data_IF_028209481926
#
_entry.id   IF_028209481926
#
_cell.length_a   1.000
_cell.length_b   1.000
_cell.length_c   1.000
_cell.angle_alpha   90.00
_cell.angle_beta   90.00
_cell.angle_gamma   90.00
#
_symmetry.space_group_name_H-M   'P 1'
#
loop_
_entity.id
_entity.type
_entity.pdbx_description
1 polymer ?
#
# COMPACT_ATOMS: atom_id res chain seq x y z
N UNK A 1 30.53 -73.28 45.20
CA UNK A 1 29.95 -72.90 45.07
C UNK A 1 30.76 -71.37 45.61
N UNK A 2 30.54 -70.11 44.65
CA UNK A 2 29.67 -69.40 43.71
C UNK A 2 30.94 -68.44 42.67
N UNK A 3 30.55 -68.58 41.49
CA UNK A 3 30.55 -67.78 40.43
C UNK A 3 30.00 -66.39 40.77
N UNK A 4 30.98 -65.38 41.02
CA UNK A 4 30.75 -64.30 40.86
C UNK A 4 31.48 -63.52 39.27
N UNK A 5 29.99 -62.79 38.29
CA UNK A 5 30.15 -62.68 37.19
C UNK A 5 30.42 -61.16 37.76
N UNK A 6 31.51 -60.82 36.98
CA UNK A 6 31.72 -58.96 36.83
C UNK A 6 31.11 -58.62 35.75
N UNK A 7 29.72 -57.86 35.99
CA UNK A 7 29.13 -56.94 34.73
C UNK A 7 29.37 -55.99 34.73
N UNK A 8 30.15 -55.70 34.10
CA UNK A 8 30.73 -54.65 33.23
C UNK A 8 29.16 -53.44 32.74
N UNK A 9 29.02 -52.53 33.45
CA UNK A 9 28.19 -51.48 33.33
C UNK A 9 28.50 -50.80 32.43
N UNK A 10 28.30 -50.73 31.12
CA UNK A 10 28.67 -49.30 30.06
C UNK A 10 27.73 -48.52 30.24
N UNK A 11 28.30 -47.35 31.03
CA UNK A 11 27.38 -46.07 31.31
C UNK A 11 27.55 -45.65 29.96
N UNK A 12 26.42 -46.08 29.19
CA UNK A 12 25.89 -44.86 28.03
C UNK A 12 25.77 -43.84 28.33
N UNK A 13 26.35 -42.66 28.29
CA UNK A 13 26.43 -41.50 28.24
C UNK A 13 25.68 -41.17 26.88
N UNK A 14 24.45 -41.05 26.86
CA UNK A 14 23.80 -40.33 25.91
C UNK A 14 24.14 -38.90 25.24
N UNK A 15 24.66 -38.01 24.18
CA UNK A 15 25.26 -36.85 24.45
C UNK A 15 23.84 -36.25 24.71
N UNK A 16 23.82 -35.20 25.81
CA UNK A 16 22.92 -34.37 26.03
C UNK A 16 22.21 -33.61 24.59
N UNK A 17 21.56 -33.90 23.47
CA UNK A 17 20.80 -32.90 22.80
C UNK A 17 20.59 -32.00 22.88
N UNK A 18 21.26 -31.08 22.74
CA UNK A 18 20.66 -29.18 23.21
C UNK A 18 19.21 -29.02 22.26
N UNK A 19 18.32 -28.85 23.46
CA UNK A 19 17.15 -28.68 22.44
C UNK A 19 17.52 -27.34 22.11
N UNK A 20 17.42 -26.60 20.55
CA UNK A 20 16.80 -25.40 20.78
C UNK A 20 15.34 -24.87 20.57
N UNK A 21 15.13 -23.45 20.22
CA UNK A 21 13.92 -23.32 20.34
C UNK A 21 13.54 -22.31 18.85
N UNK A 22 13.10 -21.73 18.12
CA UNK A 22 12.45 -21.24 17.18
C UNK A 22 11.17 -20.47 17.55
N UNK A 23 11.47 -19.08 17.40
CA UNK A 23 10.08 -17.99 17.69
C UNK A 23 10.04 -17.40 16.84
N UNK A 24 8.84 -17.31 16.10
CA UNK A 24 8.44 -16.10 14.87
C UNK A 24 7.79 -14.81 15.74
N UNK A 25 8.87 -13.85 15.86
CA UNK A 25 8.87 -12.48 16.64
C UNK A 25 7.80 -11.75 16.48
N UNK A 26 8.37 -11.74 14.34
CA UNK A 26 6.87 -10.51 13.33
C UNK A 26 6.92 -11.25 12.12
N UNK A 27 5.89 -11.11 11.34
CA UNK A 27 5.85 -11.12 10.01
C UNK A 27 5.13 -9.81 9.13
N UNK A 28 6.56 -9.34 8.62
CA UNK A 28 5.82 -7.86 7.79
C UNK A 28 6.02 -8.25 6.64
N UNK A 29 4.45 -7.89 6.08
CA UNK A 29 4.22 -8.13 4.35
C UNK A 29 4.53 -6.35 4.04
N UNK A 30 5.20 -5.33 4.27
CA UNK A 30 5.28 -4.15 4.08
C UNK A 30 6.16 -3.58 2.46
N UNK A 31 6.70 -4.92 1.94
CA UNK A 31 7.46 -5.35 0.49
C UNK A 31 6.38 -5.89 0.09
N UNK A 32 5.70 -6.34 0.28
CA UNK A 32 4.81 -7.30 -0.96
C UNK A 32 4.35 -6.89 -1.92
N UNK A 33 4.20 -5.53 -1.88
CA UNK A 33 3.39 -4.51 -3.21
C UNK A 33 4.28 -3.94 -3.76
N UNK A 34 5.35 -3.49 -3.49
CA UNK A 34 6.65 -2.82 -3.93
C UNK A 34 8.04 -3.98 -4.55
N UNK A 35 8.11 -4.77 -3.56
CA UNK A 35 9.16 -6.10 -4.14
C UNK A 35 8.45 -7.28 -4.11
N UNK A 36 7.87 -7.71 -4.32
CA UNK A 36 6.99 -9.18 -4.05
C UNK A 36 7.91 -9.88 -3.20
N UNK A 37 8.14 -9.08 -1.86
CA UNK A 37 9.10 -10.17 -0.68
C UNK A 37 8.10 -9.76 1.02
N UNK A 38 7.80 -10.83 1.60
CA UNK A 38 7.48 -10.92 2.99
C UNK A 38 9.08 -11.14 3.59
N UNK A 39 9.09 -10.48 5.10
CA UNK A 39 10.13 -10.44 5.96
C UNK A 39 9.51 -10.90 7.01
N UNK A 40 10.31 -12.06 7.46
CA UNK A 40 9.79 -12.51 8.61
C UNK A 40 11.60 -12.76 10.08
N UNK A 41 10.87 -12.32 10.77
CA UNK A 41 11.74 -12.00 11.90
C UNK A 41 11.18 -13.25 13.07
N UNK A 42 13.03 -13.88 13.51
CA UNK A 42 12.76 -15.01 13.86
C UNK A 42 13.81 -14.84 15.13
N UNK A 43 13.35 -15.46 16.33
CA UNK A 43 14.21 -15.80 17.38
C UNK A 43 14.90 -17.50 17.34
N UNK A 44 16.35 -17.56 17.54
CA UNK A 44 16.48 -18.68 17.67
C UNK A 44 17.56 -18.79 19.03
N UNK A 45 16.63 -19.96 19.81
CA UNK A 45 17.04 -19.74 21.27
C UNK A 45 17.84 -21.23 21.75
N UNK A 46 18.48 -21.40 22.94
CA UNK A 46 19.21 -22.41 23.24
C UNK A 46 18.15 -23.01 24.33
N UNK A 47 18.36 -24.22 25.52
CA UNK A 47 17.65 -24.00 26.03
C UNK A 47 17.82 -23.63 27.62
N UNK A 48 18.77 -22.73 27.89
CA UNK A 48 19.13 -21.59 28.52
C UNK A 48 18.83 -20.04 27.71
N UNK A 49 17.81 -19.76 27.29
CA UNK A 49 17.31 -19.20 26.64
C UNK A 49 18.03 -17.96 26.21
N UNK A 50 19.32 -18.71 25.30
CA UNK A 50 20.88 -17.61 25.09
C UNK A 50 20.35 -17.57 23.61
N UNK A 51 20.43 -16.66 22.86
CA UNK A 51 20.42 -17.09 21.32
C UNK A 51 21.11 -17.20 20.52
N UNK A 52 21.07 -18.42 19.67
CA UNK A 52 21.88 -19.17 18.56
C UNK A 52 22.02 -18.18 17.55
N UNK A 53 23.37 -17.69 17.46
CA UNK A 53 24.41 -16.55 16.62
C UNK A 53 25.03 -17.21 15.69
N UNK A 54 24.79 -16.63 14.07
CA UNK A 54 25.91 -16.80 13.17
C UNK A 54 25.24 -18.43 12.10
N UNK A 55 23.92 -18.10 12.27
CA UNK A 55 23.10 -18.92 11.38
C UNK A 55 22.64 -18.70 10.10
N UNK A 56 23.38 -19.13 8.90
CA UNK A 56 23.24 -18.83 7.30
C UNK A 56 21.57 -19.84 7.09
N UNK A 57 21.66 -19.04 5.76
CA UNK A 57 20.05 -19.61 5.17
C UNK A 57 19.54 -20.88 5.21
N UNK A 58 20.92 -21.68 5.03
CA UNK A 58 20.57 -23.57 4.95
C UNK A 58 20.32 -24.15 5.89
N UNK A 59 20.76 -22.97 7.10
CA UNK A 59 19.96 -23.29 8.77
C UNK A 59 17.96 -23.58 8.77
N UNK A 60 17.64 -22.58 7.84
CA UNK A 60 15.87 -22.36 7.86
C UNK A 60 15.19 -23.00 6.42
N UNK A 61 14.50 -23.32 6.59
CA UNK A 61 13.33 -23.87 5.60
C UNK A 61 12.22 -23.17 5.78
N UNK A 62 11.74 -22.29 4.61
CA UNK A 62 10.43 -21.53 4.65
C UNK A 62 9.50 -22.18 3.80
N UNK A 63 8.01 -22.41 4.58
CA UNK A 63 6.83 -22.79 4.30
C UNK A 63 5.85 -21.52 4.24
N UNK A 64 5.04 -21.83 3.03
CA UNK A 64 3.88 -20.85 3.21
C UNK A 64 2.28 -21.67 3.11
N UNK A 65 1.31 -21.46 3.66
CA UNK A 65 0.67 -21.89 3.73
C UNK A 65 -1.17 -20.80 3.40
N UNK A 66 -2.18 -21.08 2.57
CA UNK A 66 -3.37 -20.85 2.67
C UNK A 66 -4.51 -21.11 3.50
N UNK A 67 -4.49 -21.84 4.18
CA UNK A 67 -5.35 -22.34 4.98
C UNK A 67 -5.07 -22.71 6.00
N UNK A 68 -3.51 -22.49 6.25
CA UNK A 68 -2.87 -23.41 7.77
C UNK A 68 -2.89 -24.48 8.45
N UNK A 69 -3.12 -25.47 7.35
CA UNK A 69 -3.11 -26.51 7.03
C UNK A 69 -1.76 -27.38 6.26
N UNK A 70 -1.99 -26.98 4.69
CA UNK A 70 -1.46 -27.31 3.77
C UNK A 70 -0.07 -26.63 3.39
N UNK A 71 1.18 -26.90 3.72
CA UNK A 71 2.19 -25.74 3.99
C UNK A 71 2.93 -26.34 2.32
N UNK A 72 3.49 -25.28 1.49
CA UNK A 72 4.44 -25.35 0.55
C UNK A 72 5.57 -24.81 0.59
N UNK A 73 6.37 -25.45 0.21
CA UNK A 73 8.03 -25.33 0.27
C UNK A 73 7.95 -23.61 -0.18
N UNK A 74 8.83 -23.11 0.10
CA UNK A 74 9.01 -21.58 -0.75
C UNK A 74 10.69 -22.20 -0.83
N UNK A 75 10.80 -22.12 -2.55
CA UNK A 75 12.38 -22.66 -3.09
C UNK A 75 13.44 -22.00 -2.49
N UNK A 76 13.38 -20.53 -2.57
CA UNK A 76 14.63 -19.61 -2.45
C UNK A 76 14.01 -18.24 -1.01
N UNK A 77 14.69 -18.28 -0.14
CA UNK A 77 14.94 -17.20 1.18
C UNK A 77 16.13 -16.59 1.60
N UNK A 78 16.14 -15.45 2.10
CA UNK A 78 17.36 -15.09 2.85
C UNK A 78 17.45 -14.55 4.08
N UNK A 79 18.77 -14.89 4.54
CA UNK A 79 18.63 -14.25 6.09
C UNK A 79 19.79 -13.59 6.37
N UNK A 80 19.29 -13.12 7.42
CA UNK A 80 20.31 -11.64 7.65
C UNK A 80 19.93 -11.51 9.14
N UNK A 81 21.12 -11.51 9.98
CA UNK A 81 20.64 -11.17 11.19
C UNK A 81 20.55 -9.63 11.27
N UNK A 82 19.38 -9.09 12.75
CA UNK A 82 19.15 -7.71 12.67
C UNK A 82 20.20 -6.78 13.12
N UNK A 83 21.01 -7.23 13.58
CA UNK A 83 21.81 -6.43 14.00
C UNK A 83 22.72 -6.10 12.57
N UNK A 84 22.87 -6.31 11.38
CA UNK A 84 23.54 -6.38 10.42
C UNK A 84 22.66 -5.22 9.15
N UNK A 85 21.31 -5.25 9.47
CA UNK A 85 20.43 -4.35 8.72
C UNK A 85 20.78 -3.48 8.78
N UNK A 86 20.93 -2.81 7.60
CA UNK A 86 21.31 -0.89 7.45
C UNK A 86 20.05 -0.50 7.94
N UNK A 87 18.67 -1.37 7.67
CA UNK A 87 17.39 -0.55 8.40
C UNK A 87 17.51 -0.95 9.68
N UNK A 88 17.26 0.35 10.09
CA UNK A 88 17.57 0.02 12.16
C UNK A 88 15.89 -0.04 12.53
N UNK A 89 16.09 -0.13 13.97
CA UNK A 89 14.67 -0.71 14.46
C UNK A 89 14.13 -0.09 15.00
N UNK A 90 12.49 -0.10 14.73
CA UNK A 90 11.46 0.79 15.35
C UNK A 90 11.28 0.45 16.91
N UNK A 91 11.19 1.39 17.84
CA UNK A 91 10.46 1.14 18.96
C UNK A 91 9.41 2.08 19.22
N UNK A 92 8.32 1.73 20.08
CA UNK A 92 7.52 2.57 20.47
C UNK A 92 7.43 2.38 21.84
N UNK A 93 7.83 3.04 22.53
CA UNK A 93 7.65 3.24 24.21
C UNK A 93 6.65 3.49 24.31
N UNK A 94 5.54 2.67 25.14
CA UNK A 94 3.90 2.63 25.90
C UNK A 94 4.08 2.99 27.23
N UNK A 95 4.59 4.60 27.90
CA UNK A 95 4.67 4.30 29.35
C UNK A 95 3.30 4.52 29.84
N UNK A 96 2.59 3.66 31.06
CA UNK A 96 2.21 3.88 31.69
C UNK A 96 1.67 5.19 33.16
N UNK A 97 0.64 6.10 32.22
CA UNK A 97 0.79 6.94 33.58
C UNK A 97 -0.63 7.14 34.39
N UNK A 98 -0.99 6.27 35.15
CA UNK A 98 -2.06 5.87 36.36
C UNK A 98 -1.85 6.74 37.16
N UNK A 99 -2.87 6.27 38.08
CA UNK A 99 -2.20 7.36 39.53
C UNK A 99 -1.07 6.44 40.11
N UNK A 100 -1.32 5.40 40.25
CA UNK A 100 -0.40 3.99 40.67
C UNK A 100 1.39 4.49 40.69
N UNK A 101 1.04 4.93 39.35
CA UNK A 101 2.74 5.05 39.23
C UNK A 101 3.53 6.70 39.58
N UNK A 102 2.33 6.95 40.47
CA UNK A 102 3.04 8.04 41.35
C UNK A 102 3.66 7.35 42.92
N UNK A 103 3.46 6.71 43.14
CA UNK A 103 3.35 5.85 44.36
C UNK A 103 4.80 5.14 44.30
N UNK A 104 5.59 5.04 45.73
CA UNK A 104 6.76 3.82 45.21
C UNK A 104 6.11 2.88 44.88
N UNK A 105 7.20 1.80 44.62
CA UNK A 105 7.54 0.59 44.11
C UNK A 105 7.20 -0.46 44.93
N UNK A 106 6.81 -0.41 46.11
CA UNK A 106 6.13 -1.03 47.49
C UNK A 106 4.51 -0.75 47.43
N UNK A 107 4.07 0.06 46.27
CA UNK A 107 2.34 0.30 46.15
C UNK A 107 2.42 1.29 47.45
N UNK A 108 3.08 2.02 48.20
CA UNK A 108 2.73 2.98 49.19
C UNK A 108 2.74 5.01 48.87
N UNK A 109 1.37 5.42 49.12
CA UNK A 109 1.82 6.97 48.35
C UNK A 109 2.92 8.03 48.83
N UNK A 110 3.16 8.28 47.99
CA UNK A 110 4.76 9.37 48.27
C UNK A 110 4.13 10.59 47.87
N UNK A 111 4.88 11.36 48.23
CA UNK A 111 5.43 12.66 48.14
C UNK A 111 6.79 13.44 46.89
N UNK A 112 7.22 12.58 47.30
CA UNK A 112 8.94 12.38 47.56
C UNK A 112 8.96 11.76 45.88
N UNK A 113 9.11 12.84 45.29
CA UNK A 113 9.30 12.63 43.76
C UNK A 113 10.41 11.43 43.29
N UNK A 114 11.57 11.75 43.95
CA UNK A 114 12.61 10.49 43.65
C UNK A 114 12.46 8.72 43.78
N UNK A 115 11.22 8.97 44.65
CA UNK A 115 10.52 7.37 44.98
C UNK A 115 9.24 6.98 44.15
N UNK A 116 9.10 7.87 43.41
CA UNK A 116 7.67 7.60 42.18
C UNK A 116 8.08 7.02 41.17
N UNK A 117 7.90 5.07 40.92
CA UNK A 117 7.80 4.72 39.78
C UNK A 117 7.87 5.51 38.60
N UNK A 118 7.41 6.39 38.38
CA UNK A 118 7.35 7.10 37.07
C UNK A 118 8.52 7.84 37.15
N UNK A 119 9.24 8.19 38.28
CA UNK A 119 10.77 8.81 38.05
C UNK A 119 11.49 7.73 37.99
N UNK A 120 11.57 6.84 38.30
CA UNK A 120 12.41 5.49 38.16
C UNK A 120 12.41 5.26 36.35
N UNK A 121 11.02 5.22 35.90
CA UNK A 121 10.64 4.67 34.09
C UNK A 121 11.16 6.25 33.44
N UNK A 122 11.35 7.38 33.79
CA UNK A 122 11.95 7.90 33.33
C UNK A 122 13.41 8.17 32.96
N UNK A 123 13.66 7.97 34.21
CA UNK A 123 15.40 7.62 34.24
C UNK A 123 16.15 6.42 33.39
N UNK A 124 15.07 5.28 33.63
CA UNK A 124 15.81 3.74 33.15
C UNK A 124 15.20 4.33 31.51
N UNK A 125 14.18 4.91 30.74
CA UNK A 125 14.17 5.21 29.50
C UNK A 125 15.32 5.76 28.79
N UNK A 126 15.84 7.11 30.06
CA UNK A 126 16.98 7.66 29.23
C UNK A 126 18.13 6.94 29.27
N UNK A 127 18.66 5.67 29.66
CA UNK A 127 19.44 5.21 29.83
C UNK A 127 19.33 4.00 28.49
N UNK A 128 18.08 3.23 28.16
CA UNK A 128 17.92 3.12 26.45
C UNK A 128 18.33 3.27 26.06
N UNK A 129 18.15 4.82 25.92
CA UNK A 129 17.65 5.89 24.99
C UNK A 129 19.57 6.06 24.21
N UNK A 130 20.28 6.36 25.32
CA UNK A 130 21.47 6.50 25.57
C UNK A 130 22.22 5.43 25.10
N UNK A 131 21.90 4.32 25.06
CA UNK A 131 22.22 2.55 24.93
C UNK A 131 21.95 2.45 23.00
N UNK A 132 21.46 3.23 22.13
CA UNK A 132 20.77 3.20 21.09
C UNK A 132 22.18 3.50 20.48
N UNK A 133 22.99 2.50 19.54
CA UNK A 133 24.00 2.97 19.06
C UNK A 133 23.82 3.53 17.62
N UNK A 134 22.75 2.13 16.86
CA UNK A 134 22.41 2.79 15.55
C UNK A 134 22.06 3.92 15.21
N UNK A 135 22.19 4.83 14.46
CA UNK A 135 21.93 5.88 14.21
C UNK A 135 20.38 5.86 13.47
N UNK A 136 20.47 4.89 12.17
CA UNK A 136 19.14 4.38 11.73
C UNK A 136 18.07 3.85 12.81
N UNK A 137 17.92 3.16 14.23
CA UNK A 137 17.20 2.91 14.99
C UNK A 137 16.22 4.64 15.09
N UNK A 138 15.09 3.89 15.38
CA UNK A 138 13.52 4.75 15.58
C UNK A 138 12.94 4.70 17.48
N UNK A 139 12.51 5.42 17.84
CA UNK A 139 12.10 5.90 18.86
C UNK A 139 10.82 6.52 19.01
N UNK A 140 9.89 5.74 19.14
CA UNK A 140 8.90 6.83 19.55
C UNK A 140 8.43 6.89 21.09
N UNK A 141 7.55 7.83 21.38
CA UNK A 141 7.34 7.76 22.83
C UNK A 141 5.41 8.13 22.76
N UNK A 142 4.85 7.29 23.56
CA UNK A 142 3.51 7.45 23.68
C UNK A 142 2.78 7.36 25.46
N UNK A 143 1.95 8.10 25.95
CA UNK A 143 1.59 7.29 27.24
C UNK A 143 0.18 6.70 27.08
N UNK A 144 -0.30 6.18 28.52
CA UNK A 144 -1.54 5.77 28.31
C UNK A 144 -1.96 5.59 29.65
N UNK A 145 -3.25 5.99 29.89
CA UNK A 145 -4.26 5.72 31.36
C UNK A 145 -5.21 5.62 31.26
N UNK A 146 -6.38 6.08 31.23
CA UNK A 146 -7.72 6.32 30.32
C UNK A 146 -7.39 6.51 29.12
N UNK A 147 -6.93 7.37 28.54
CA UNK A 147 -6.49 8.00 27.16
C UNK A 147 -5.49 7.06 26.52
N UNK A 148 -5.21 7.15 25.67
CA UNK A 148 -4.05 7.22 24.80
C UNK A 148 -4.11 8.38 23.96
N UNK A 149 -2.07 8.52 24.63
CA UNK A 149 -1.87 9.43 23.83
C UNK A 149 -0.20 9.46 23.10
N UNK A 150 0.06 9.63 21.93
CA UNK A 150 1.15 9.44 21.35
C UNK A 150 1.74 10.88 21.28
N UNK A 151 2.94 11.29 22.19
CA UNK A 151 3.55 12.42 22.75
C UNK A 151 4.83 12.59 20.63
N UNK A 152 5.23 11.73 20.55
CA UNK A 152 5.99 11.56 19.14
C UNK A 152 5.99 10.17 18.22
N UNK A 153 5.79 10.29 17.17
CA UNK A 153 5.81 9.28 16.21
C UNK A 153 7.35 8.84 16.13
N UNK A 154 8.05 7.33 16.41
CA UNK A 154 9.06 7.28 15.72
C UNK A 154 10.07 8.09 15.44
N UNK A 155 10.99 8.65 15.87
CA UNK A 155 12.16 9.27 15.01
C UNK A 155 13.26 8.78 15.91
N UNK A 156 14.57 9.04 14.80
CA UNK A 156 15.91 8.91 15.82
C UNK A 156 16.68 9.92 16.58
N UNK A 157 15.71 11.43 16.56
CA UNK A 157 16.27 12.36 17.73
C UNK A 157 15.98 11.71 19.31
N UNK A 158 16.71 11.29 19.69
CA UNK A 158 16.65 10.50 20.54
C UNK A 158 16.94 11.90 22.01
N UNK A 159 16.82 12.68 22.04
CA UNK A 159 17.48 13.93 22.62
C UNK A 159 15.81 14.63 22.60
N UNK A 160 15.57 14.23 21.46
CA UNK A 160 13.58 15.07 21.40
C UNK A 160 12.89 13.47 22.26
N UNK A 161 13.16 12.75 22.41
CA UNK A 161 12.10 11.98 23.21
C UNK A 161 12.56 11.92 24.52
N UNK A 162 13.46 12.08 24.85
CA UNK A 162 14.45 12.41 26.16
C UNK A 162 13.38 13.29 27.02
N UNK A 163 13.11 14.78 26.17
CA UNK A 163 12.62 15.92 26.97
C UNK A 163 11.13 15.66 26.75
N UNK A 164 10.34 15.09 26.14
CA UNK A 164 8.91 14.24 25.84
C UNK A 164 8.87 13.54 27.26
N UNK A 165 9.70 12.60 27.25
CA UNK A 165 9.62 11.73 28.55
C UNK A 165 9.45 12.45 29.92
N UNK A 166 10.45 13.29 30.00
CA UNK A 166 10.79 14.15 31.04
C UNK A 166 9.51 15.00 31.28
N UNK A 167 8.80 15.66 30.05
CA UNK A 167 7.94 16.28 30.03
C UNK A 167 6.25 16.09 30.56
N UNK A 168 6.65 14.32 30.80
CA UNK A 168 5.15 13.52 31.24
C UNK A 168 4.84 13.75 32.81
N UNK A 169 3.22 14.81 32.91
CA UNK A 169 3.00 15.32 34.09
C UNK A 169 1.94 13.89 34.75
N UNK A 170 1.90 14.25 35.96
CA UNK A 170 0.70 13.29 36.76
C UNK A 170 -0.80 13.89 35.99
N UNK A 171 -1.44 12.68 35.67
CA UNK A 171 -2.71 12.85 35.15
C UNK A 171 -3.85 13.38 35.84
N UNK A 172 -4.90 14.27 35.07
CA UNK A 172 -5.75 15.07 35.65
C UNK A 172 -6.70 13.98 36.97
N UNK A 173 -7.57 14.48 37.54
CA UNK A 173 -8.89 14.09 38.06
C UNK A 173 -9.54 12.73 36.99
N UNK A 174 -9.53 12.12 37.74
CA UNK A 174 -10.64 10.66 36.47
C UNK A 174 -9.77 10.38 35.51
N UNK A 175 -8.62 10.89 35.26
CA UNK A 175 -7.55 10.30 34.50
C UNK A 175 -6.25 9.12 35.03
N UNK A 176 -6.30 8.86 36.38
CA UNK A 176 -5.64 8.14 36.67
C UNK A 176 -5.99 6.18 36.64
N UNK A 177 -6.91 5.86 35.62
CA UNK A 177 -7.47 4.54 35.00
C UNK A 177 -6.22 3.79 33.99
N UNK A 178 -6.28 2.41 34.53
CA UNK A 178 -5.54 2.18 32.95
C UNK A 178 -6.33 0.71 31.95
N UNK A 179 -6.64 1.56 31.05
CA UNK A 179 -6.87 0.98 30.01
C UNK A 179 -5.67 0.60 29.30
N UNK A 180 -5.06 -0.91 29.83
CA UNK A 180 -3.64 -1.40 29.03
C UNK A 180 -4.35 -1.97 27.46
N UNK A 181 -5.29 -2.78 27.27
CA UNK A 181 -5.48 -3.76 26.10
C UNK A 181 -5.79 -2.48 25.09
N UNK A 182 -6.77 -1.59 25.14
CA UNK A 182 -6.53 -0.26 24.52
C UNK A 182 -5.47 0.90 23.69
N UNK A 183 -4.95 1.39 24.94
CA UNK A 183 -3.45 1.38 24.95
C UNK A 183 -2.69 0.76 24.06
N UNK A 184 -2.17 -0.49 24.13
CA UNK A 184 -1.86 -1.46 23.10
C UNK A 184 -2.42 -1.15 22.14
N UNK A 185 -3.27 -1.63 21.34
CA UNK A 185 -4.27 -1.45 20.31
C UNK A 185 -4.47 -0.58 19.10
N UNK A 186 -4.07 0.92 20.38
CA UNK A 186 -3.63 2.20 19.51
C UNK A 186 -2.41 2.12 19.34
N UNK A 187 -1.51 2.04 19.93
CA UNK A 187 -0.11 2.17 19.58
C UNK A 187 0.18 1.07 19.18
N UNK A 188 -0.13 -0.42 18.56
CA UNK A 188 -0.08 -1.27 17.43
C UNK A 188 -0.20 -0.50 16.38
N UNK A 189 -1.04 0.43 15.99
CA UNK A 189 -2.24 1.12 14.80
C UNK A 189 -0.72 2.06 14.41
N UNK A 190 -0.11 2.83 15.10
CA UNK A 190 1.19 3.52 14.89
C UNK A 190 2.17 3.25 14.22
N UNK A 191 2.62 1.89 14.61
CA UNK A 191 3.81 1.06 14.39
C UNK A 191 3.27 0.40 13.06
N UNK A 192 1.84 0.07 12.26
CA UNK A 192 1.26 -0.93 11.56
C UNK A 192 2.15 -0.04 10.03
N UNK A 193 1.82 1.68 9.81
CA UNK A 193 2.02 1.77 8.62
C UNK A 193 3.89 1.88 8.41
N UNK A 194 4.72 1.46 9.70
CA UNK A 194 6.53 1.37 9.65
C UNK A 194 6.84 0.42 8.94
N UNK A 195 7.59 0.36 7.88
CA UNK A 195 7.97 -0.87 7.49
C UNK A 195 9.33 -1.51 8.43
N UNK A 196 9.85 -2.43 8.05
CA UNK A 196 10.58 -3.14 8.62
C UNK A 196 10.22 -3.63 10.38
N UNK A 197 11.38 -3.66 11.56
CA UNK A 197 11.37 -4.68 12.33
C UNK A 197 10.51 -3.29 13.37
N UNK A 198 9.28 -3.49 14.10
CA UNK A 198 8.36 -2.85 15.12
C UNK A 198 8.07 -3.72 16.59
N UNK A 199 8.77 -2.66 17.23
CA UNK A 199 8.69 -3.27 18.48
C UNK A 199 7.96 -2.62 19.38
N UNK A 200 7.08 -3.00 20.24
CA UNK A 200 6.19 -1.80 21.06
C UNK A 200 7.05 -2.61 22.55
N UNK A 201 7.59 -1.95 23.52
CA UNK A 201 7.73 -1.58 24.83
C UNK A 201 6.81 -1.12 25.37
N UNK A 202 6.10 -2.12 26.12
CA UNK A 202 5.11 -1.44 27.21
C UNK A 202 5.54 -1.33 28.81
N UNK A 203 6.02 -0.51 29.60
CA UNK A 203 5.84 -0.12 30.58
C UNK A 203 4.70 -0.07 31.88
N UNK A 204 4.41 -1.12 32.52
CA UNK A 204 2.85 -0.79 33.35
C UNK A 204 3.56 -1.80 34.47
N UNK A 205 2.83 -0.79 35.91
CA UNK A 205 2.96 -1.12 37.15
C UNK A 205 2.08 -2.24 37.90
N UNK A 206 0.69 -2.85 36.59
CA UNK A 206 -0.24 -3.23 37.19
C UNK A 206 -1.14 -3.86 36.16
N UNK A 207 -2.28 -4.60 36.78
CA UNK A 207 -3.55 -4.89 35.67
C UNK A 207 -4.30 -3.76 35.24
N UNK A 208 -4.80 -4.31 34.13
CA UNK A 208 -5.70 -3.55 33.16
C UNK A 208 -6.68 -3.38 33.79
N UNK A 209 -7.32 -1.81 34.38
CA UNK A 209 -8.05 -1.51 35.10
C UNK A 209 -8.80 0.16 34.51
N UNK A 210 -9.67 -0.76 33.71
CA UNK A 210 -10.83 -0.04 32.86
C UNK A 210 -11.90 1.18 33.46
N UNK A 211 -12.24 2.12 33.04
CA UNK A 211 -12.66 3.21 33.73
C UNK A 211 -14.31 2.41 34.01
N UNK A 212 -14.74 1.93 32.92
CA UNK A 212 -16.31 1.26 32.97
C UNK A 212 -16.45 0.48 34.37
N UNK A 213 -15.38 -0.44 33.96
CA UNK A 213 -15.44 -1.80 35.40
C UNK A 213 -15.43 -0.61 36.39
N UNK A 214 -14.68 -0.20 36.85
CA UNK A 214 -14.61 0.53 38.09
C UNK A 214 -15.65 1.20 38.51
N UNK A 215 -15.88 2.19 37.44
CA UNK A 215 -16.59 3.24 37.84
C UNK A 215 -18.20 3.60 37.39
N UNK A 216 -18.49 2.29 36.29
CA UNK A 216 -20.10 2.26 35.62
C UNK A 216 -20.57 3.93 35.34
N UNK A 217 -19.11 4.51 34.81
CA UNK A 217 -19.19 5.50 33.77
C UNK A 217 -18.82 5.20 32.48
N UNK A 218 -19.55 5.72 31.47
CA UNK A 218 -18.83 5.44 30.43
C UNK A 218 -17.72 5.94 29.88
N UNK A 219 -16.70 5.61 29.15
CA UNK A 219 -15.08 6.46 28.89
C UNK A 219 -15.65 7.30 27.61
N UNK A 220 -14.48 8.21 27.69
CA UNK A 220 -15.27 9.53 26.88
C UNK A 220 -14.88 9.12 25.10
N UNK A 221 -14.26 8.13 24.67
CA UNK A 221 -13.72 7.72 23.71
C UNK A 221 -14.47 6.17 23.37
N UNK A 222 -14.99 5.21 24.25
CA UNK A 222 -15.28 3.91 24.22
C UNK A 222 -16.16 3.91 24.42
N UNK A 223 -17.18 4.36 25.62
CA UNK A 223 -17.72 4.44 26.13
C UNK A 223 -18.47 3.68 26.79
N UNK A 224 -18.72 2.03 27.27
CA UNK A 224 -19.22 0.88 27.58
C UNK A 224 -18.44 -0.49 27.41
N UNK A 225 -17.46 0.08 25.88
CA UNK A 225 -16.91 -0.93 25.56
C UNK A 225 -15.57 -1.21 26.45
N UNK A 226 -15.16 -2.50 26.66
CA UNK A 226 -14.37 -3.16 27.45
C UNK A 226 -13.72 -3.87 26.61
N UNK A 227 -12.09 -3.60 26.31
CA UNK A 227 -11.30 -4.54 25.74
C UNK A 227 -10.47 -5.19 26.19
N UNK A 228 -10.58 -6.36 25.64
CA UNK A 228 -9.88 -7.68 26.06
C UNK A 228 -8.65 -8.27 25.57
N UNK A 229 -7.71 -8.74 26.40
CA UNK A 229 -6.51 -9.18 26.44
C UNK A 229 -6.17 -10.18 24.66
N UNK A 230 -7.04 -10.55 24.55
CA UNK A 230 -7.14 -11.36 22.96
C UNK A 230 -8.05 -10.79 21.72
N UNK A 231 -8.15 -9.34 22.40
CA UNK A 231 -8.72 -8.70 21.12
C UNK A 231 -7.12 -7.91 20.54
N UNK A 232 -6.27 -7.50 21.69
CA UNK A 232 -5.15 -6.70 21.77
C UNK A 232 -4.05 -7.74 20.64
N UNK A 233 -4.41 -8.86 21.34
CA UNK A 233 -2.84 -10.12 20.67
C UNK A 233 -3.34 -9.88 19.09
N UNK A 234 -4.68 -10.26 18.95
CA UNK A 234 -5.25 -10.31 17.88
C UNK A 234 -5.35 -8.70 16.57
N UNK A 235 -4.81 -7.47 16.95
CA UNK A 235 -4.68 -6.84 16.45
C UNK A 235 -2.82 -6.59 16.36
N UNK A 236 -2.31 -6.55 17.33
CA UNK A 236 -1.11 -6.87 17.82
C UNK A 236 -0.18 -7.94 16.60
N UNK A 237 -0.84 -8.95 16.58
CA UNK A 237 -0.38 -10.22 15.54
C UNK A 237 -0.63 -9.44 13.74
N UNK A 238 -2.10 -8.91 13.43
CA UNK A 238 -2.21 -8.28 12.34
C UNK A 238 -1.34 -7.06 12.14
N UNK A 239 -1.15 -6.46 12.52
CA UNK A 239 -0.39 -5.06 12.71
C UNK A 239 1.90 -5.80 12.76
N UNK A 240 1.92 -6.66 12.94
CA UNK A 240 2.88 -7.65 12.87
C UNK A 240 3.93 -6.70 14.25
N UNK A 241 3.25 -6.70 15.12
CA UNK A 241 4.07 -5.72 15.93
C UNK A 241 4.65 -6.96 17.40
N UNK A 242 6.06 -6.49 18.14
CA UNK A 242 5.92 -7.36 19.12
C UNK A 242 6.03 -6.71 20.00
N UNK A 243 5.38 -7.10 21.21
CA UNK A 243 5.14 -7.13 22.78
C UNK A 243 6.48 -6.98 23.46
N UNK A 244 7.12 -6.44 23.78
CA UNK A 244 7.88 -6.31 25.34
C UNK A 244 7.19 -5.91 26.63
N UNK A 245 6.63 -6.36 27.44
CA UNK A 245 6.26 -5.80 28.49
C UNK A 245 7.12 -5.81 29.81
N UNK A 246 7.44 -4.68 30.41
CA UNK A 246 8.01 -4.65 31.42
C UNK A 246 7.01 -4.24 32.78
N UNK A 247 6.96 -5.22 33.65
CA UNK A 247 6.54 -5.28 34.80
C UNK A 247 6.95 -4.18 36.02
N UNK A 248 6.50 -3.67 36.21
CA UNK A 248 7.13 -2.45 37.08
C UNK A 248 6.41 -2.33 38.77
N UNK A 249 6.34 -3.09 39.40
CA UNK A 249 5.34 -3.30 40.31
C UNK A 249 5.68 -4.41 41.12
N UNK A 250 4.65 -4.95 42.19
CA UNK A 250 4.52 -5.84 42.99
C UNK A 250 3.54 -7.15 42.33
N UNK A 251 2.48 -6.96 41.57
CA UNK A 251 1.56 -7.61 41.15
C UNK A 251 1.85 -7.89 40.05
N UNK A 252 1.74 -8.98 39.25
CA UNK A 252 1.81 -9.47 37.98
C UNK A 252 0.49 -9.83 37.29
N UNK A 253 -0.01 -9.13 35.92
CA UNK A 253 -1.19 -9.04 35.00
C UNK A 253 -0.86 -10.96 34.46
N UNK A 254 -1.33 -11.97 35.07
CA UNK A 254 -1.48 -12.77 34.01
C UNK A 254 -1.72 -12.69 32.37
N UNK A 255 -2.52 -11.86 32.13
CA UNK A 255 -2.88 -11.94 31.10
C UNK A 255 -1.95 -11.35 30.07
N UNK A 256 -1.17 -9.77 30.57
CA UNK A 256 -0.29 -9.32 29.98
C UNK A 256 1.04 -10.50 29.37
N UNK A 257 1.76 -11.42 30.17
CA UNK A 257 2.17 -12.57 30.12
C UNK A 257 1.75 -13.25 28.43
N UNK A 258 0.70 -13.17 28.24
CA UNK A 258 -0.15 -14.40 27.68
C UNK A 258 -0.17 -13.36 25.90
N UNK A 259 -0.22 -11.82 26.62
CA UNK A 259 0.10 -10.94 25.50
C UNK A 259 1.60 -10.63 24.46
N UNK A 260 2.06 -10.54 25.54
CA UNK A 260 4.16 -10.80 25.19
C UNK A 260 4.30 -11.49 24.60
N UNK A 261 3.76 -12.94 25.07
CA UNK A 261 4.53 -14.55 24.52
C UNK A 261 3.65 -14.52 23.28
N UNK A 262 2.37 -14.63 23.13
CA UNK A 262 1.50 -14.45 21.46
C UNK A 262 2.08 -13.90 20.46
N UNK A 263 2.05 -12.26 20.75
CA UNK A 263 2.90 -11.50 20.03
C UNK A 263 4.46 -11.73 20.12
N UNK A 264 5.33 -12.39 19.92
CA UNK A 264 6.78 -13.16 19.81
C UNK A 264 7.52 -12.13 20.82
N UNK A 265 7.34 -11.54 21.70
CA UNK A 265 8.00 -10.62 22.86
C UNK A 265 7.92 -11.49 23.77
N UNK A 266 8.05 -10.63 25.18
CA UNK A 266 8.42 -11.06 26.24
C UNK A 266 7.92 -10.61 27.81
N UNK A 267 7.96 -11.01 28.96
CA UNK A 267 7.95 -10.54 30.03
C UNK A 267 9.43 -10.01 30.60
N UNK A 268 9.35 -9.16 31.53
CA UNK A 268 10.55 -8.63 32.83
C UNK A 268 9.73 -8.12 33.85
N UNK A 269 10.72 -8.41 34.62
CA UNK A 269 10.48 -7.78 35.66
C UNK A 269 11.26 -6.71 36.09
N UNK A 270 11.16 -5.79 36.62
CA UNK A 270 12.31 -4.84 37.48
C UNK A 270 11.41 -3.90 38.90
N UNK A 271 12.38 -3.93 39.32
CA UNK A 271 12.30 -3.55 41.20
C UNK A 271 12.95 -1.86 40.98
N UNK A 272 13.38 -1.37 40.26
CA UNK A 272 14.47 -0.13 40.49
C UNK A 272 15.01 -0.09 38.63
N UNK A 273 15.44 1.18 38.77
CA UNK A 273 16.07 2.17 37.40
C UNK A 273 16.97 1.49 37.12
N UNK A 274 17.93 0.87 37.41
CA UNK A 274 19.11 -0.08 37.00
C UNK A 274 18.62 -1.27 36.88
N UNK A 275 17.63 -2.40 37.20
CA UNK A 275 17.11 -3.16 37.06
C UNK A 275 16.03 -3.01 35.41
N UNK A 276 15.46 -1.68 35.59
CA UNK A 276 14.31 -1.69 34.48
C UNK A 276 15.51 -1.07 33.34
N UNK A 277 16.65 -0.41 33.11
CA UNK A 277 17.06 -0.25 32.35
C UNK A 277 18.08 -1.40 31.67
N UNK A 278 18.46 -2.40 32.49
CA UNK A 278 19.17 -3.96 32.31
C UNK A 278 17.91 -4.19 31.71
N UNK A 279 16.87 -4.61 31.65
CA UNK A 279 15.83 -5.00 30.81
C UNK A 279 15.51 -4.29 29.57
N UNK A 280 15.66 -3.07 29.45
CA UNK A 280 15.80 -2.18 27.97
C UNK A 280 16.96 -3.05 27.42
N UNK A 281 17.92 -2.67 27.99
CA UNK A 281 19.51 -3.80 26.78
C UNK A 281 19.24 -4.51 26.68
N UNK A 282 18.43 -5.85 27.65
CA UNK A 282 18.12 -7.09 27.01
C UNK A 282 17.40 -7.35 26.31
N UNK A 283 16.29 -6.40 26.04
CA UNK A 283 14.94 -6.47 24.89
C UNK A 283 15.76 -5.87 23.46
N UNK A 284 16.70 -4.68 23.68
CA UNK A 284 17.28 -4.31 22.51
C UNK A 284 18.32 -5.53 21.86
N UNK A 285 19.24 -5.93 23.17
CA UNK A 285 20.06 -7.29 23.03
C UNK A 285 19.27 -8.34 21.89
N UNK A 286 18.36 -8.73 22.44
CA UNK A 286 17.56 -9.79 21.91
C UNK A 286 17.10 -9.40 20.80
N UNK A 287 16.43 -8.40 20.10
CA UNK A 287 15.89 -7.94 19.02
C UNK A 287 16.99 -7.85 17.97
N UNK A 288 18.17 -7.44 18.68
CA UNK A 288 19.55 -7.14 16.94
C UNK A 288 19.81 -8.32 16.89
N UNK A 289 20.17 -9.92 17.88
CA UNK A 289 20.35 -11.23 17.77
C UNK A 289 19.22 -11.89 17.36
N UNK A 290 17.98 -11.29 16.47
CA UNK A 290 17.11 -12.26 15.65
C UNK A 290 17.54 -11.75 13.96
N UNK A 291 17.02 -13.16 13.48
CA UNK A 291 17.16 -13.12 12.42
C UNK A 291 15.95 -12.62 11.23
N UNK A 292 15.97 -12.15 10.53
CA UNK A 292 15.43 -11.55 8.71
C UNK A 292 15.26 -12.42 8.40
N UNK A 293 14.38 -12.77 7.85
CA UNK A 293 14.05 -14.32 6.97
C UNK A 293 13.16 -13.66 5.81
N UNK A 294 14.01 -13.10 4.29
CA UNK A 294 13.04 -12.77 2.95
C UNK A 294 12.79 -13.88 2.38
N UNK A 295 11.57 -13.76 2.04
CA UNK A 295 11.33 -14.60 0.93
C UNK A 295 10.08 -13.95 -0.04
N UNK A 296 9.75 -14.89 -1.35
CA UNK A 296 8.97 -14.12 -2.10
C UNK A 296 7.66 -15.22 -1.70
N UNK A 297 6.81 -14.56 -1.53
CA UNK A 297 5.45 -15.31 -1.48
C UNK A 297 5.08 -15.99 -2.36
N UNK A 298 3.96 -16.96 -2.58
CA UNK A 298 3.22 -17.35 -3.24
C UNK A 298 1.96 -16.87 -3.84
N UNK A 299 2.07 -17.20 -5.12
CA UNK A 299 0.89 -16.15 -6.12
C UNK A 299 -0.92 -16.84 -5.53
N UNK A 300 -0.79 -17.56 -4.36
CA UNK A 300 -1.84 -18.42 -4.73
C UNK A 300 -3.09 -16.79 -3.61
N UNK A 301 -4.23 -16.93 -4.34
CA UNK A 301 -5.23 -15.70 -3.33
C UNK A 301 -5.52 -15.84 -2.22
N UNK A 302 -5.25 -14.95 -0.66
CA UNK A 302 -6.05 -15.66 0.30
C UNK A 302 -5.81 -14.36 0.89
N UNK A 303 -7.15 -14.39 1.83
CA UNK A 303 -7.02 -12.72 2.32
C UNK A 303 -5.79 -12.74 3.92
N UNK A 304 -5.58 -14.02 4.40
CA UNK A 304 -4.19 -14.16 5.27
C UNK A 304 -3.91 -15.69 4.81
N UNK A 305 -2.52 -15.25 5.12
CA UNK A 305 -1.59 -16.61 4.41
C UNK A 305 -0.91 -16.69 5.77
N UNK A 306 -0.31 -18.27 6.16
CA UNK A 306 0.47 -18.84 7.04
C UNK A 306 1.61 -19.25 6.94
N UNK A 307 2.61 -18.41 7.53
CA UNK A 307 4.60 -18.81 7.44
C UNK A 307 4.77 -19.69 8.15
N UNK A 308 5.41 -20.35 7.78
CA UNK A 308 6.28 -21.66 8.86
C UNK A 308 7.49 -21.67 8.45
N UNK A 309 8.48 -21.30 9.96
CA UNK A 309 9.99 -21.06 9.43
C UNK A 309 9.96 -22.46 9.95
N UNK A 310 11.38 -23.00 9.79
CA UNK A 310 11.56 -24.29 10.41
C UNK A 310 13.24 -23.92 10.22
N UNK A 311 13.92 -24.30 11.99
CA UNK A 311 15.01 -24.46 11.97
C UNK A 311 15.55 -26.27 12.55
N UNK A 312 17.06 -26.40 11.36
CA UNK A 312 17.53 -27.36 11.90
C UNK A 312 18.79 -26.85 12.79
N UNK A 313 18.99 -28.14 13.65
CA UNK A 313 20.07 -27.82 14.64
C UNK A 313 20.87 -28.39 13.69
N UNK A 314 22.35 -28.14 14.62
CA UNK A 314 23.31 -28.89 14.06
C UNK A 314 23.31 -30.96 14.87
N UNK A 315 22.67 -31.07 15.41
CA UNK A 315 22.16 -32.57 15.73
C UNK A 315 21.40 -33.19 14.67
N UNK A 316 20.81 -32.13 13.60
CA UNK A 316 19.79 -32.78 13.18
C UNK A 316 18.45 -32.22 13.43
N UNK A 317 17.55 -32.57 14.88
CA UNK A 317 16.42 -31.97 15.51
C UNK A 317 15.65 -30.65 14.89
N UNK A 318 14.91 -31.25 14.46
CA UNK A 318 13.64 -29.50 13.80
C UNK A 318 12.93 -29.19 14.53
N UNK A 319 12.69 -27.56 14.87
CA UNK A 319 12.44 -26.76 15.52
C UNK A 319 11.17 -25.70 14.41
N UNK A 320 9.78 -25.74 14.79
CA UNK A 320 9.21 -25.03 13.83
C UNK A 320 8.62 -24.06 14.95
N UNK A 321 7.79 -22.89 14.15
CA UNK A 321 7.03 -22.11 14.29
C UNK A 321 6.72 -21.06 13.34
N UNK A 322 5.23 -20.78 13.20
CA UNK A 322 4.12 -20.36 12.89
C UNK A 322 3.57 -19.31 13.08
N UNK A 323 3.84 -18.13 12.29
CA UNK A 323 2.88 -17.15 12.04
C UNK A 323 2.35 -16.51 10.78
N UNK A 324 1.61 -15.26 10.61
CA UNK A 324 0.40 -15.08 9.69
C UNK A 324 1.37 -14.36 9.18
N UNK A 325 0.43 -13.61 8.29
CA UNK A 325 0.34 -12.28 7.23
C UNK A 325 -1.15 -11.57 6.40
N UNK A 326 -1.52 -10.98 6.34
CA UNK A 326 -2.61 -10.41 5.20
C UNK A 326 -1.87 -9.85 4.00
N UNK A 327 -2.27 -10.95 2.98
CA UNK A 327 -1.91 -10.72 1.80
C UNK A 327 -3.19 -9.62 1.14
N UNK A 328 -2.87 -8.75 1.72
CA UNK A 328 -4.02 -7.51 0.79
C UNK A 328 -3.99 -7.56 -0.78
N UNK A 329 -4.83 -8.74 -1.37
CA UNK A 329 -4.83 -8.88 -2.63
C UNK A 329 -5.09 -7.51 -3.52
N UNK A 330 -3.65 -7.00 -3.84
CA UNK A 330 -4.17 -5.75 -4.92
C UNK A 330 -5.20 -5.68 -6.26
N UNK A 331 -5.95 -7.08 -5.90
CA UNK A 331 -7.16 -6.82 -6.74
C UNK A 331 -8.23 -7.02 -5.69
N UNK A 332 -8.64 -6.22 -5.07
CA UNK A 332 -9.42 -6.57 -4.22
C UNK A 332 -11.04 -7.57 -4.00
N UNK A 333 -10.68 -8.31 -3.13
CA UNK A 333 -11.54 -9.66 -2.40
C UNK A 333 -11.09 -10.61 -3.26
N UNK A 334 -11.19 -12.15 -2.68
CA UNK A 334 -10.64 -12.95 -3.33
C UNK A 334 -11.74 -13.12 -4.05
N UNK A 335 -11.06 -13.97 -5.49
CA UNK A 335 -11.95 -14.60 -6.73
C UNK A 335 -12.72 -15.77 -6.16
N UNK A 336 -12.32 -16.10 -5.05
CA UNK A 336 -13.46 -17.40 -5.04
C UNK A 336 -15.17 -17.06 -4.49
N UNK A 337 -15.52 -16.25 -4.36
CA UNK A 337 -17.09 -15.81 -4.27
C UNK A 337 -17.65 -14.67 -5.65
N UNK A 338 -17.01 -14.33 -6.53
CA UNK A 338 -17.15 -13.56 -7.73
C UNK A 338 -17.01 -14.81 -8.61
N UNK A 339 -18.30 -15.75 -8.83
CA UNK A 339 -18.24 -16.73 -9.80
C UNK A 339 -18.88 -15.94 -11.50
N UNK A 340 -19.67 -16.16 -11.84
CA UNK A 340 -20.60 -15.66 -12.82
C UNK A 340 -20.64 -14.41 -12.67
N UNK A 341 -20.59 -13.39 -12.03
CA UNK A 341 -20.68 -11.97 -11.65
C UNK A 341 -19.39 -11.33 -11.81
N UNK A 342 -18.63 -11.62 -11.97
CA UNK A 342 -16.92 -11.37 -12.50
C UNK A 342 -17.52 -11.18 -14.07
N UNK A 343 -18.49 -11.51 -15.11
CA UNK A 343 -18.71 -11.14 -16.25
C UNK A 343 -19.12 -10.22 -16.58
N UNK A 344 -19.85 -9.40 -15.59
CA UNK A 344 -20.94 -8.41 -15.59
C UNK A 344 -20.11 -7.05 -16.56
N UNK A 345 -18.81 -6.49 -15.91
CA UNK A 345 -18.12 -5.31 -16.48
C UNK A 345 -18.02 -5.85 -17.96
N UNK A 346 -17.45 -7.24 -17.93
CA UNK A 346 -16.96 -7.51 -19.04
C UNK A 346 -18.32 -7.70 -20.26
N UNK A 347 -19.41 -8.01 -20.19
CA UNK A 347 -20.34 -7.53 -21.07
C UNK A 347 -21.09 -6.13 -21.02
N UNK A 348 -21.03 -4.92 -19.54
CA UNK A 348 -21.34 -4.05 -19.74
C UNK A 348 -19.90 -3.01 -21.18
N UNK A 349 -18.81 -3.87 -20.77
CA UNK A 349 -18.08 -3.09 -22.10
C UNK A 349 -18.47 -3.41 -23.13
N UNK A 350 -18.35 -4.52 -23.14
CA UNK A 350 -18.74 -5.64 -25.13
C UNK A 350 -20.39 -4.47 -25.15
N UNK A 351 -21.10 -4.31 -24.09
CA UNK A 351 -22.50 -3.41 -24.66
C UNK A 351 -21.98 -2.24 -25.24
N UNK A 352 -20.93 -1.59 -24.29
CA UNK A 352 -20.68 0.26 -24.49
C UNK A 352 -19.90 0.10 -25.93
N UNK A 353 -19.12 -0.77 -26.03
CA UNK A 353 -18.16 -0.38 -27.18
C UNK A 353 -19.47 -0.83 -28.75
N UNK A 354 -20.45 -1.90 -28.80
CA UNK A 354 -21.48 -1.81 -29.35
C UNK A 354 -22.28 -0.81 -29.32
N UNK A 355 -22.79 -0.17 -28.53
CA UNK A 355 -23.81 1.15 -28.41
C UNK A 355 -22.60 2.30 -29.01
N UNK A 356 -21.18 2.42 -29.05
CA UNK A 356 -20.84 3.28 -29.63
C UNK A 356 -20.33 2.80 -31.09
N UNK A 357 -20.18 2.11 -31.44
CA UNK A 357 -20.13 1.49 -32.92
C UNK A 357 -21.28 1.66 -33.61
N UNK A 358 -22.50 1.68 -32.94
CA UNK A 358 -23.84 2.42 -33.50
C UNK A 358 -24.39 3.63 -33.56
N UNK A 359 -23.82 4.01 -32.45
CA UNK A 359 -23.73 5.94 -32.40
C UNK A 359 -22.34 6.19 -33.81
N UNK A 360 -22.72 6.47 -35.13
CA UNK A 360 -22.27 7.10 -36.10
C UNK A 360 -22.67 8.17 -35.65
N UNK A 361 -22.14 9.27 -35.35
CA UNK A 361 -22.14 10.89 -35.48
C UNK A 361 -22.38 10.78 -37.09
N UNK A 362 -23.70 11.01 -37.20
CA UNK A 362 -24.75 11.25 -38.67
C UNK A 362 -24.61 12.58 -38.95
N UNK A 363 -23.38 13.11 -39.91
CA UNK A 363 -23.41 14.71 -39.99
C UNK A 363 -25.05 14.66 -40.74
N UNK A 364 -25.41 15.83 -40.19
CA UNK A 364 -27.13 15.75 -40.44
C UNK A 364 -27.25 17.01 -42.08
N UNK A 365 -26.16 16.90 -43.07
CA UNK A 365 -26.52 17.64 -44.14
C UNK A 365 -26.26 17.13 -45.57
N UNK A 366 -27.61 17.53 -45.87
CA UNK A 366 -28.14 16.49 -47.03
C UNK A 366 -27.31 17.29 -48.43
N UNK A 367 -26.55 18.62 -48.53
CA UNK A 367 -26.48 19.30 -49.86
C UNK A 367 -24.70 18.83 -49.85
N UNK A 368 -24.28 19.11 -51.41
CA UNK A 368 -22.92 19.19 -51.06
C UNK A 368 -22.33 20.72 -51.14
N UNK A 369 -21.01 20.98 -50.41
CA UNK A 369 -21.18 22.06 -50.30
C UNK A 369 -19.27 22.69 -50.11
N UNK A 370 -18.48 23.30 -50.51
CA UNK A 370 -17.22 23.48 -50.22
C UNK A 370 -17.51 24.82 -49.25
N UNK A 371 -15.99 24.33 -47.77
CA UNK A 371 -16.11 24.73 -46.86
C UNK A 371 -14.96 25.60 -47.08
N UNK A 372 -14.93 27.24 -47.01
CA UNK A 372 -13.81 27.72 -47.34
C UNK A 372 -12.88 27.54 -45.99
N UNK A 373 -11.62 27.61 -45.65
CA UNK A 373 -11.10 27.95 -44.21
C UNK A 373 -10.03 28.77 -44.42
N UNK A 374 -10.04 29.58 -44.07
CA UNK A 374 -9.01 30.36 -43.87
C UNK A 374 -8.54 31.99 -45.16
N UNK A 375 -9.79 32.65 -45.31
CA UNK A 375 -10.03 34.21 -46.16
C UNK A 375 -9.17 35.28 -44.91
N UNK A 376 -9.24 36.45 -45.54
CA UNK A 376 -8.51 37.53 -44.95
C UNK A 376 -8.89 37.77 -43.61
N UNK A 377 -10.39 37.26 -43.39
CA UNK A 377 -11.02 37.94 -42.20
C UNK A 377 -11.20 36.25 -41.14
N UNK A 378 -10.59 35.18 -41.09
CA UNK A 378 -10.50 34.04 -40.48
C UNK A 378 -11.95 33.33 -40.23
N UNK A 379 -12.90 33.70 -40.91
CA UNK A 379 -14.38 33.15 -40.85
C UNK A 379 -14.49 32.30 -42.12
N UNK A 380 -14.94 31.04 -41.28
CA UNK A 380 -15.45 29.65 -42.48
C UNK A 380 -16.91 30.07 -42.88
N UNK A 381 -16.68 30.27 -44.35
CA UNK A 381 -17.63 30.43 -45.51
C UNK A 381 -18.06 28.91 -46.04
N UNK A 382 -19.43 28.29 -46.14
CA UNK A 382 -20.01 27.70 -46.89
C UNK A 382 -20.46 28.24 -47.89
N UNK A 383 -20.27 27.19 -49.29
CA UNK A 383 -20.53 27.86 -50.85
C UNK A 383 -21.64 26.62 -50.67
N UNK A 384 -22.95 26.43 -50.99
CA UNK A 384 -23.68 25.32 -51.87
C UNK A 384 -23.15 25.09 -52.91
N UNK A 385 -22.87 24.03 -53.71
CA UNK A 385 -22.73 23.35 -55.16
C UNK A 385 -23.88 23.13 -55.91
N UNK A 386 -24.64 24.41 -55.87
CA UNK A 386 -26.04 24.29 -56.43
C UNK A 386 -25.92 24.34 -58.07
N UNK A 387 -24.48 24.33 -58.65
CA UNK A 387 -24.70 24.40 -59.99
C UNK A 387 -23.93 23.55 -60.27
N UNK A 388 -24.32 22.91 -61.64
CA UNK A 388 -23.48 21.83 -62.70
C UNK A 388 -21.75 22.13 -62.61
N UNK A 389 -21.69 23.52 -62.37
CA UNK A 389 -20.26 23.98 -62.92
C UNK A 389 -20.33 25.17 -61.94
N UNK A 390 -18.73 25.18 -60.81
CA UNK A 390 -18.79 26.13 -59.97
C UNK A 390 -17.16 26.38 -60.08
N UNK A 391 -17.20 27.90 -60.73
CA UNK A 391 -15.52 28.53 -60.77
C UNK A 391 -15.19 29.28 -59.66
N UNK A 392 -13.96 28.91 -59.30
CA UNK A 392 -13.30 29.76 -57.80
C UNK A 392 -11.91 30.42 -58.89
N UNK A 393 -12.28 31.71 -58.25
CA UNK A 393 -11.42 32.54 -58.76
C UNK A 393 -11.24 34.03 -57.80
N UNK A 394 -10.58 34.73 -58.51
CA UNK A 394 -10.23 36.25 -57.70
C UNK A 394 -11.06 37.39 -58.52
N UNK A 395 -11.57 37.27 -59.77
CA UNK A 395 -12.83 37.81 -60.23
C UNK A 395 -14.19 37.82 -60.07
N UNK A 396 -14.58 38.82 -60.31
CA UNK A 396 -16.03 39.15 -59.22
C UNK A 396 -17.08 38.52 -60.19
N UNK A 397 -16.83 37.93 -61.11
CA UNK A 397 -17.86 37.25 -62.00
C UNK A 397 -17.31 35.17 -61.95
N UNK A 398 -16.89 35.65 -60.58
CA UNK A 398 -16.27 33.54 -60.45
C UNK A 398 -17.57 33.24 -59.53
N UNK A 399 -18.52 32.01 -59.14
CA UNK A 399 -18.98 31.83 -58.54
C UNK A 399 -19.14 32.28 -57.08
N UNK A 400 -17.67 31.49 -56.72
CA UNK A 400 -16.37 31.49 -55.89
C UNK A 400 -15.99 32.36 -55.67
N UNK A 401 -15.79 33.77 -55.60
CA UNK A 401 -14.91 34.92 -55.14
C UNK A 401 -14.24 34.52 -54.14
N UNK A 402 -12.62 34.51 -54.17
CA UNK A 402 -11.61 34.60 -52.84
C UNK A 402 -10.82 35.68 -53.65
N UNK A 403 -10.97 36.69 -52.41
CA UNK A 403 -10.06 37.90 -52.67
C UNK A 403 -9.27 37.94 -51.68
N UNK A 404 -7.82 38.42 -52.15
CA UNK A 404 -6.51 38.86 -51.17
C UNK A 404 -5.46 37.94 -51.21
N UNK A 405 -5.98 36.99 -52.43
CA UNK A 405 -4.84 36.08 -52.28
C UNK A 405 -3.83 36.24 -54.18
N UNK A 406 -2.37 37.12 -53.94
CA UNK A 406 -1.32 37.56 -55.19
C UNK A 406 -1.48 36.81 -55.69
N UNK A 407 -1.50 35.09 -56.04
CA UNK A 407 -1.10 33.98 -56.68
C UNK A 407 -2.61 33.66 -57.49
N UNK A 408 -3.61 34.15 -57.18
CA UNK A 408 -5.09 33.50 -57.32
C UNK A 408 -5.69 34.33 -58.49
N UNK A 409 -6.03 33.19 -59.78
CA UNK A 409 -6.24 34.25 -61.06
C UNK A 409 -7.79 34.22 -61.21
N UNK A 410 -8.91 35.47 -61.89
CA UNK A 410 -9.39 35.77 -62.54
C UNK A 410 -10.85 34.37 -62.31
N UNK A 411 -10.14 33.61 -62.83
CA UNK A 411 -10.93 31.73 -62.46
C UNK A 411 -9.46 30.77 -62.26
N UNK A 412 -9.71 30.59 -61.26
CA UNK A 412 -8.15 29.90 -61.23
C UNK A 412 -8.60 28.15 -60.88
N UNK A 413 -9.39 27.66 -60.28
CA UNK A 413 -10.21 26.20 -60.65
C UNK A 413 -11.79 26.18 -60.61
N UNK A 414 -12.10 25.16 -61.15
CA UNK A 414 -13.88 24.76 -61.56
C UNK A 414 -14.20 23.50 -61.43
N UNK A 415 -14.96 23.20 -60.25
CA UNK A 415 -15.34 22.04 -59.70
C UNK A 415 -16.97 21.83 -60.39
N UNK A 416 -16.44 20.68 -61.03
CA UNK A 416 -17.63 20.69 -61.95
C UNK A 416 -18.03 19.03 -61.48
N UNK A 417 -19.72 18.81 -62.13
CA UNK A 417 -20.44 17.92 -61.79
C UNK A 417 -20.82 16.76 -62.49
N UNK A 418 -19.85 15.28 -62.60
CA UNK A 418 -20.20 14.60 -63.31
C UNK A 418 -21.16 13.35 -63.33
N UNK A 419 -22.64 13.86 -63.91
CA UNK A 419 -23.72 12.81 -63.97
C UNK A 419 -23.82 11.73 -64.39
N UNK A 420 -22.69 11.02 -64.98
CA UNK A 420 -22.24 9.83 -65.07
C UNK A 420 -22.08 9.14 -64.09
N UNK A 421 -21.13 9.87 -63.18
CA UNK A 421 -20.77 9.16 -61.97
C UNK A 421 -20.89 9.36 -60.54
N UNK A 422 -21.96 10.39 -60.60
CA UNK A 422 -22.26 11.24 -59.65
C UNK A 422 -21.61 11.89 -58.92
N UNK A 423 -20.18 12.21 -59.35
CA UNK A 423 -19.20 12.81 -58.45
C UNK A 423 -18.83 14.17 -58.89
N UNK A 424 -18.18 14.85 -58.52
CA UNK A 424 -17.39 16.27 -58.46
C UNK A 424 -16.16 15.94 -58.47
N UNK A 425 -15.95 16.91 -59.65
CA UNK A 425 -14.48 16.85 -60.03
C UNK A 425 -13.57 18.35 -59.85
N UNK A 426 -12.46 18.92 -59.48
CA UNK A 426 -12.15 19.56 -59.62
C UNK A 426 -10.89 19.67 -60.85
N UNK A 427 -10.99 20.92 -61.71
CA UNK A 427 -10.12 21.27 -62.97
C UNK A 427 -9.49 22.32 -62.80
N UNK A 428 -8.52 22.41 -62.81
CA UNK A 428 -7.51 23.83 -62.55
C UNK A 428 -6.56 23.96 -64.12
N UNK A 429 -6.64 25.74 -64.33
CA UNK A 429 -5.57 25.58 -65.47
C UNK A 429 -4.00 25.46 -64.53
N UNK A 430 -4.05 26.00 -63.34
CA UNK A 430 -2.84 25.71 -62.90
C UNK A 430 -2.91 24.72 -61.65
N UNK A 431 -1.43 24.15 -60.84
CA UNK A 431 -1.50 23.17 -60.01
C UNK A 431 -1.99 23.47 -59.09
N UNK A 432 -3.00 22.39 -58.32
CA UNK A 432 -3.76 22.81 -57.05
C UNK A 432 -3.17 22.04 -56.10
N UNK A 433 -3.10 21.77 -54.80
CA UNK A 433 -3.04 20.66 -54.42
C UNK A 433 -3.94 20.03 -53.57
N UNK A 434 -4.44 18.57 -53.64
CA UNK A 434 -5.84 18.14 -53.05
C UNK A 434 -4.93 16.77 -52.53
N UNK A 435 -5.40 16.79 -51.07
CA UNK A 435 -4.48 16.31 -49.91
C UNK A 435 -3.27 16.26 -49.90
N UNK A 436 -2.62 16.97 -50.10
CA UNK A 436 -1.45 17.69 -50.21
C UNK A 436 -0.96 16.74 -51.23
N UNK A 437 -1.53 16.61 -52.27
CA UNK A 437 -0.47 15.51 -53.91
C UNK A 437 -1.13 16.87 -54.41
N UNK A 438 -0.20 17.06 -55.77
CA UNK A 438 -0.36 18.51 -56.68
C UNK A 438 -0.96 17.71 -58.19
N UNK A 439 -1.97 18.38 -58.42
CA UNK A 439 -2.83 18.38 -59.42
C UNK A 439 -3.33 19.27 -60.41
N UNK A 440 -4.24 18.76 -61.79
CA UNK A 440 -4.71 20.12 -61.93
C UNK A 440 -6.33 19.38 -62.30
N UNK A 441 -6.13 18.35 -62.00
CA UNK A 441 -7.69 17.20 -62.44
C UNK A 441 -7.95 15.91 -61.51
N UNK A 442 -8.90 16.15 -60.76
CA UNK A 442 -8.77 15.11 -59.47
C UNK A 442 -10.50 14.89 -59.10
N UNK A 443 -10.77 13.95 -59.65
CA UNK A 443 -12.48 13.18 -58.77
C UNK A 443 -12.30 13.63 -57.15
N UNK A 444 -13.23 14.56 -56.58
CA UNK A 444 -13.36 14.90 -55.00
C UNK A 444 -14.03 13.57 -54.31
N UNK A 445 -13.83 13.33 -53.09
CA UNK A 445 -14.52 12.62 -52.25
C UNK A 445 -15.23 13.47 -50.75
N UNK A 446 -15.76 13.12 -50.39
CA UNK A 446 -15.99 13.64 -48.81
C UNK A 446 -15.04 13.74 -48.35
N UNK A 447 -14.72 15.09 -47.59
CA UNK A 447 -13.24 15.16 -46.41
C UNK A 447 -11.97 15.53 -47.22
N UNK A 448 -12.26 15.83 -48.83
CA UNK A 448 -11.41 15.86 -49.35
C UNK A 448 -10.66 17.54 -49.21
N UNK A 449 -9.42 17.90 -49.30
CA UNK A 449 -8.88 19.18 -48.80
C UNK A 449 -8.17 19.77 -49.91
N UNK A 450 -8.57 20.87 -50.30
CA UNK A 450 -8.24 21.49 -51.75
C UNK A 450 -7.20 23.01 -51.36
N UNK A 451 -6.34 22.62 -51.39
CA UNK A 451 -5.29 24.25 -51.60
C UNK A 451 -5.04 25.34 -53.02
N UNK A 452 -5.83 26.22 -52.82
CA UNK A 452 -6.31 27.02 -54.31
C UNK A 452 -5.67 27.82 -54.21
N UNK A 453 -4.19 28.57 -54.22
CA UNK A 453 -3.58 29.23 -54.28
C UNK A 453 -3.59 30.37 -53.08
N UNK A 454 -3.26 29.04 -51.81
CA UNK A 454 -2.89 29.30 -50.42
C UNK A 454 -4.37 29.32 -50.01
N UNK A 455 -5.29 29.46 -50.47
CA UNK A 455 -6.92 29.02 -49.91
C UNK A 455 -6.97 27.75 -49.66
N UNK A 456 -7.28 27.16 -48.09
CA UNK A 456 -7.43 26.08 -48.10
C UNK A 456 -9.36 25.97 -48.36
N UNK A 457 -9.56 24.93 -49.02
CA UNK A 457 -11.18 24.61 -49.34
C UNK A 457 -11.31 22.99 -49.24
N UNK A 458 -12.13 22.83 -48.08
CA UNK A 458 -12.74 21.41 -47.56
C UNK A 458 -13.80 20.82 -48.65
N UNK A 459 -14.24 19.56 -49.43
CA UNK A 459 -15.46 19.40 -50.11
C UNK A 459 -16.10 18.29 -49.42
N UNK A 460 -17.14 18.69 -48.92
CA UNK A 460 -18.26 17.48 -48.41
C UNK A 460 -19.62 17.53 -48.97
N UNK A 461 -19.71 16.02 -49.28
CA UNK A 461 -21.10 15.72 -49.82
C UNK A 461 -21.70 14.84 -49.23
N UNK A 462 -22.99 14.45 -48.88
CA UNK A 462 -23.71 13.29 -48.34
C UNK A 462 -23.68 12.23 -49.22
N UNK A 463 -23.61 11.19 -48.91
CA UNK A 463 -23.52 9.74 -50.35
C UNK A 463 -24.95 9.79 -51.07
N UNK A 464 -25.86 10.41 -50.67
CA UNK A 464 -27.11 10.58 -51.18
C UNK A 464 -27.38 11.63 -51.44
N UNK A 465 -27.15 12.67 -51.64
CA UNK A 465 -26.96 13.60 -52.18
C UNK A 465 -27.63 14.04 -53.48
N UNK A 466 -28.95 14.93 -53.64
CA UNK A 466 -29.44 14.88 -54.93
C UNK A 466 -28.34 15.82 -56.22
N UNK A 467 -28.55 15.18 -57.17
CA UNK A 467 -27.72 16.08 -58.52
C UNK A 467 -27.98 17.65 -58.14
N UNK A 468 -27.17 18.78 -58.47
CA UNK A 468 -27.21 19.87 -58.76
C UNK A 468 -28.52 20.59 -59.07
N UNK A 469 -29.41 21.38 -59.03
CA UNK A 469 -30.53 21.91 -59.19
C UNK A 469 -30.67 22.50 -60.67
N UNK A 470 -29.71 22.95 -61.14
CA UNK A 470 -29.28 23.77 -62.42
C UNK A 470 -29.20 22.63 -63.86
N UNK A 471 -29.02 21.13 -62.98
CA UNK A 471 -29.01 20.19 -64.25
C UNK A 471 -30.52 19.76 -64.62
N UNK A 472 -31.67 20.60 -64.30
CA UNK A 472 -32.82 19.92 -64.30
C UNK A 472 -33.16 21.12 -65.78
N UNK A 473 -33.00 20.78 -66.79
CA UNK A 473 -33.61 21.08 -68.19
C UNK A 473 -33.72 20.13 -69.39
N UNK A 474 -34.29 19.59 -69.20
CA UNK A 474 -35.27 18.97 -70.27
C UNK A 474 -36.96 18.91 -70.18
N UNK A 475 -37.58 19.79 -70.19
CA UNK A 475 -39.09 19.56 -70.11
C UNK A 475 -39.05 18.10 -70.66
N UNK A 476 -39.91 17.04 -70.24
CA UNK A 476 -40.97 15.87 -70.83
C UNK A 476 -41.99 16.34 -71.51
N UNK A 477 -41.79 16.18 -73.27
CA UNK A 477 -42.42 16.51 -74.53
C UNK A 477 -43.97 15.55 -74.15
N UNK A 478 -45.31 16.74 -74.39
CA UNK A 478 -46.45 16.18 -75.01
C UNK A 478 -47.10 17.08 -75.91
N UNK A 479 -47.27 16.53 -76.97
CA UNK A 479 -47.84 17.00 -78.35
C UNK A 479 -47.18 17.48 -79.70
#
# INVERSE_FOLDING_TARGET
MKRIGFALIVALVLPAVLSAEITVSQVDPSRLLTRQQVDVFAAVTDRNDVPVTGLGAESFRVFESVDGERFTRIGSHRVTTVANLEEGITFLLLIDNSGSMYDTIDDEPTTVVDEMRMTHAKRATRIFLEAIENPNDRVGLAEFNTGYRLHSPPITSRLQIQRLVDAIDRPGPGEGFTELYAGMIDASQELAEIPGRTVLIVLSDGENFPVWVHTNRPHPRHGTRVFEYTESIAQLQNDGVSVFAVHFGTEQDDNLSEVARRTGGRIFDARDDEELAQVYLDIRNRVLQEYRITFAPTMRPAERKWVRVEYVDEGGALFRDTGFYFSSTILGTSAARMGWLALIPAVVAIGLWVLMRQLRFQNRRTDANLEIIGGPRAETRLFALRQGQTVIGGADNADLTIHGSPSMRAHHATVVYDPKKSRYRVESSDEITVNNKPTTRRELQPGDVMNIAGTIVVFDQDELAPPPPSFDSEPDTDD
#
